data_IF_974650182294
#
_entry.id   IF_974650182294
#
_cell.length_a   1.000
_cell.length_b   1.000
_cell.length_c   1.000
_cell.angle_alpha   90.00
_cell.angle_beta   90.00
_cell.angle_gamma   90.00
#
_symmetry.space_group_name_H-M   'P 1'
#
loop_
_entity.id
_entity.type
_entity.pdbx_description
1 polymer ?
#
# COMPACT_ATOMS: atom_id res chain seq x y z
N UNK A 1 -22.57 4.98 6.35
CA UNK A 1 -21.87 5.36 5.18
C UNK A 1 -20.66 3.71 5.01
N UNK A 2 -20.83 3.12 5.97
CA UNK A 2 -20.06 1.10 6.16
C UNK A 2 -20.65 0.67 5.42
N UNK A 3 -21.99 0.43 4.88
CA UNK A 3 -22.65 -0.16 4.28
C UNK A 3 -22.79 -1.03 2.68
N UNK A 4 -22.11 0.65 2.03
CA UNK A 4 -22.87 0.35 0.82
C UNK A 4 -21.30 0.02 -0.27
N UNK A 5 -21.41 -1.25 -1.02
CA UNK A 5 -20.07 -1.91 -1.94
C UNK A 5 -19.95 -0.59 -2.99
N UNK A 6 -20.66 0.16 -3.32
CA UNK A 6 -20.55 0.94 -4.42
C UNK A 6 -19.10 1.89 -4.41
N UNK A 7 -19.15 2.21 -3.00
CA UNK A 7 -18.01 3.06 -2.68
C UNK A 7 -16.65 2.66 -2.88
N UNK A 8 -16.73 1.31 -2.80
CA UNK A 8 -15.42 0.43 -3.28
C UNK A 8 -14.97 0.49 -4.30
N UNK A 9 -16.40 0.47 -5.10
CA UNK A 9 -16.07 0.10 -6.86
C UNK A 9 -15.14 1.00 -7.26
N UNK A 10 -14.86 1.99 -7.68
CA UNK A 10 -14.44 3.37 -7.95
C UNK A 10 -12.89 3.20 -7.58
N UNK A 11 -12.45 2.56 -6.68
CA UNK A 11 -11.12 2.15 -6.52
C UNK A 11 -10.50 0.95 -6.93
N UNK A 12 -11.35 -0.23 -7.17
CA UNK A 12 -11.24 -1.41 -7.97
C UNK A 12 -11.00 -1.44 -9.42
N UNK A 13 -12.29 0.01 -9.93
CA UNK A 13 -11.98 0.22 -11.38
C UNK A 13 -10.72 0.72 -12.15
N UNK A 14 -10.14 1.90 -10.38
CA UNK A 14 -9.30 2.30 -11.25
C UNK A 14 -8.11 1.32 -11.37
N UNK A 15 -8.09 0.88 -10.45
CA UNK A 15 -6.52 -0.42 -10.30
C UNK A 15 -6.99 -1.57 -11.44
N UNK A 16 -8.13 -2.01 -11.84
CA UNK A 16 -8.24 -2.43 -13.00
C UNK A 16 -7.09 -1.93 -14.39
N UNK A 17 -7.82 -0.51 -14.59
CA UNK A 17 -7.98 0.40 -15.61
C UNK A 17 -6.01 0.81 -15.38
N UNK A 18 -5.57 0.78 -14.47
CA UNK A 18 -4.22 0.60 -14.18
C UNK A 18 -3.40 -0.38 -14.23
N UNK A 19 -3.79 -1.23 -14.35
CA UNK A 19 -3.10 -2.95 -14.75
C UNK A 19 -3.21 -2.87 -16.06
N UNK A 20 -4.64 -2.26 -17.09
CA UNK A 20 -4.12 -2.24 -18.41
C UNK A 20 -2.97 -1.33 -19.09
N UNK A 21 -3.68 -0.28 -18.36
CA UNK A 21 -2.35 1.11 -18.86
C UNK A 21 -0.94 0.57 -18.63
N UNK A 22 -0.47 -0.52 -17.68
CA UNK A 22 0.91 -1.41 -17.37
C UNK A 22 1.08 -2.13 -18.02
N UNK A 23 0.41 -3.12 -18.67
CA UNK A 23 0.40 -4.08 -20.09
C UNK A 23 0.47 -3.08 -21.49
N UNK A 24 -0.28 -2.27 -21.99
CA UNK A 24 -0.41 -1.46 -23.02
C UNK A 24 0.84 -0.60 -23.12
N UNK A 25 1.02 0.38 -22.46
CA UNK A 25 2.31 1.14 -22.16
C UNK A 25 3.99 0.69 -21.45
N UNK A 26 3.85 -1.03 -22.22
CA UNK A 26 5.04 -1.64 -21.10
C UNK A 26 6.38 -1.18 -22.36
N UNK A 27 7.62 -0.55 -21.81
CA UNK A 27 8.57 -0.20 -22.01
C UNK A 27 8.47 1.36 -22.74
N UNK A 28 7.62 2.45 -22.86
CA UNK A 28 7.99 3.54 -23.00
C UNK A 28 8.80 4.22 -22.00
N UNK A 29 9.68 5.10 -22.96
CA UNK A 29 10.36 6.09 -22.44
C UNK A 29 10.12 7.09 -22.35
N UNK A 30 9.39 7.63 -21.04
CA UNK A 30 9.12 8.90 -20.52
C UNK A 30 9.98 9.64 -20.95
N UNK A 31 9.90 11.31 -21.34
CA UNK A 31 10.97 11.84 -21.14
C UNK A 31 11.25 12.64 -19.27
N UNK A 32 11.70 13.44 -19.01
CA UNK A 32 12.12 14.10 -17.75
C UNK A 32 11.40 15.42 -17.42
N UNK A 33 10.97 15.69 -18.38
CA UNK A 33 9.65 16.40 -18.39
C UNK A 33 8.18 16.06 -18.29
N UNK A 34 7.92 14.96 -18.70
CA UNK A 34 6.77 14.17 -18.49
C UNK A 34 6.38 13.77 -16.95
N UNK A 35 8.05 13.09 -16.51
CA UNK A 35 8.14 12.70 -15.18
C UNK A 35 8.06 13.97 -14.15
N UNK A 36 8.21 14.75 -14.25
CA UNK A 36 8.26 15.96 -13.35
C UNK A 36 6.52 16.49 -13.42
N UNK A 37 5.92 16.43 -14.42
CA UNK A 37 4.28 17.09 -14.84
C UNK A 37 3.84 15.77 -14.12
N UNK A 38 4.08 14.56 -14.01
CA UNK A 38 3.18 13.38 -13.47
C UNK A 38 3.53 13.76 -12.21
N UNK A 39 4.73 13.89 -11.62
CA UNK A 39 4.38 14.04 -10.35
C UNK A 39 3.95 15.11 -9.54
N UNK A 40 4.24 16.71 -10.20
CA UNK A 40 3.52 17.89 -10.05
C UNK A 40 1.81 17.31 -10.02
N UNK A 41 1.52 16.49 -11.00
CA UNK A 41 -0.14 16.48 -10.79
C UNK A 41 -0.60 15.49 -9.76
N UNK A 42 0.36 14.01 -9.42
CA UNK A 42 0.15 13.72 -8.75
C UNK A 42 -0.21 14.46 -6.80
N UNK A 43 1.04 14.90 -6.96
CA UNK A 43 0.97 15.54 -5.41
C UNK A 43 0.16 16.62 -5.52
N UNK A 44 -0.25 17.29 -6.30
CA UNK A 44 -1.62 18.19 -6.50
C UNK A 44 -2.59 17.53 -6.03
N UNK A 45 -3.49 16.22 -6.72
CA UNK A 45 -4.28 15.96 -6.64
C UNK A 45 -4.87 14.73 -5.31
N UNK A 46 -3.36 14.46 -4.20
CA UNK A 46 -2.89 14.06 -2.96
C UNK A 46 -3.60 15.16 -2.05
N UNK A 47 -2.89 16.16 -2.20
CA UNK A 47 -3.13 17.52 -1.56
C UNK A 47 -4.55 17.89 -1.53
N UNK A 48 -5.33 18.24 -2.32
CA UNK A 48 -6.37 18.36 -2.99
C UNK A 48 -7.47 17.59 -1.86
N UNK A 49 -7.00 16.03 -2.09
CA UNK A 49 -7.74 14.95 -1.22
C UNK A 49 -7.63 15.08 0.15
N UNK A 50 -6.34 15.97 0.64
CA UNK A 50 -5.61 15.92 2.00
C UNK A 50 -6.62 17.34 2.52
N UNK A 51 -6.89 18.34 2.02
CA UNK A 51 -6.89 19.16 2.45
C UNK A 51 -8.65 19.84 2.27
N UNK A 52 -8.83 19.09 0.98
CA UNK A 52 -10.51 19.25 0.85
C UNK A 52 -11.17 19.20 2.04
N UNK A 53 -11.04 18.22 2.91
CA UNK A 53 -11.82 18.10 4.33
C UNK A 53 -11.31 18.94 5.47
N UNK A 54 -10.46 20.17 5.38
CA UNK A 54 -9.90 21.11 6.35
C UNK A 54 -11.11 21.92 6.96
N UNK A 55 -11.66 22.25 6.04
CA UNK A 55 -12.70 23.36 6.63
C UNK A 55 -13.78 22.79 7.03
N UNK A 56 -14.09 21.59 6.53
CA UNK A 56 -15.27 21.02 7.22
C UNK A 56 -15.44 20.54 8.56
N UNK A 57 -14.15 20.32 9.54
CA UNK A 57 -13.81 20.66 10.93
C UNK A 57 -13.81 22.02 11.80
N UNK A 58 -14.08 22.77 11.21
CA UNK A 58 -14.46 24.32 11.61
C UNK A 58 -15.63 24.06 12.33
N UNK A 59 -15.98 24.33 13.71
CA UNK A 59 -17.05 24.41 14.70
C UNK A 59 -18.09 25.39 13.88
N UNK A 60 -17.50 26.49 13.45
CA UNK A 60 -18.73 27.86 13.25
C UNK A 60 -18.71 26.71 11.10
N UNK A 61 -18.56 25.53 10.85
CA UNK A 61 -18.32 25.10 9.02
C UNK A 61 -20.44 25.13 9.01
N UNK A 62 -20.64 26.00 7.94
CA UNK A 62 -21.97 25.88 7.75
C UNK A 62 -22.10 24.56 6.59
N UNK A 63 -22.99 23.41 6.74
CA UNK A 63 -22.62 22.67 6.33
C UNK A 63 -23.23 22.79 4.48
N UNK A 64 -22.40 22.86 3.36
CA UNK A 64 -23.13 22.05 2.29
C UNK A 64 -22.71 20.70 1.75
N UNK A 65 -24.08 20.56 1.43
CA UNK A 65 -24.43 19.48 0.93
C UNK A 65 -23.59 18.80 -0.74
N UNK A 66 -23.06 19.66 -1.23
CA UNK A 66 -22.87 19.96 -2.89
C UNK A 66 -21.17 19.73 -2.39
N UNK A 67 -20.61 20.43 -1.46
CA UNK A 67 -19.21 20.51 -1.69
C UNK A 67 -18.86 19.19 -1.07
N UNK A 68 -19.75 18.66 -0.02
CA UNK A 68 -19.60 17.54 0.65
C UNK A 68 -19.70 16.17 -0.33
N UNK A 69 -20.58 16.12 -1.38
CA UNK A 69 -20.85 15.16 -2.11
C UNK A 69 -19.98 15.36 -3.40
N UNK A 70 -19.42 16.25 -4.01
CA UNK A 70 -18.51 16.39 -5.25
C UNK A 70 -16.96 15.53 -4.37
N UNK A 71 -16.91 15.77 -3.28
CA UNK A 71 -15.31 15.94 -2.09
C UNK A 71 -15.58 13.92 -1.99
N UNK A 72 -16.53 13.51 -1.64
CA UNK A 72 -16.77 11.80 -1.40
C UNK A 72 -16.59 11.06 -2.48
N UNK A 73 -17.25 11.97 -3.94
CA UNK A 73 -16.98 11.35 -5.26
C UNK A 73 -15.36 11.05 -5.64
N UNK A 74 -14.60 12.24 -5.50
CA UNK A 74 -13.21 12.90 -6.18
C UNK A 74 -12.14 12.48 -4.87
N UNK A 75 -12.51 12.60 -4.06
CA UNK A 75 -11.19 12.04 -3.09
C UNK A 75 -10.77 10.70 -3.05
N UNK A 76 -11.14 9.55 -3.22
CA UNK A 76 -11.22 8.13 -3.39
C UNK A 76 -10.04 8.26 -5.27
N UNK A 77 -10.89 9.15 -6.16
CA UNK A 77 -10.56 9.36 -7.04
C UNK A 77 -8.76 10.07 -7.25
N UNK A 78 -8.94 10.53 -6.52
CA UNK A 78 -7.94 11.92 -6.65
C UNK A 78 -6.40 11.00 -6.01
N UNK A 79 -6.80 9.71 -4.63
CA UNK A 79 -5.84 9.28 -3.89
C UNK A 79 -5.48 7.94 -4.83
N UNK A 80 -6.27 7.43 -5.60
CA UNK A 80 -5.87 6.56 -7.17
C UNK A 80 -5.02 6.97 -7.81
N UNK A 81 -5.29 8.36 -8.43
CA UNK A 81 -4.15 8.87 -9.24
C UNK A 81 -2.82 8.57 -9.30
N UNK A 82 -2.84 9.48 -7.79
CA UNK A 82 -1.21 9.58 -7.07
C UNK A 82 -0.82 8.12 -7.10
N UNK A 83 -1.30 7.08 -6.24
CA UNK A 83 -0.71 5.91 -6.38
C UNK A 83 -0.49 5.37 -7.84
N UNK A 84 -1.49 5.54 -8.58
CA UNK A 84 -1.38 4.90 -9.80
C UNK A 84 -0.36 5.16 -10.83
N UNK A 85 -0.25 6.15 -10.27
CA UNK A 85 1.17 7.28 -11.07
C UNK A 85 2.83 6.88 -10.45
N UNK A 86 2.81 6.23 -8.96
CA UNK A 86 3.56 5.89 -8.42
C UNK A 86 4.20 4.60 -8.54
N UNK A 87 2.84 3.19 -9.19
CA UNK A 87 2.86 1.77 -9.52
C UNK A 87 3.71 2.12 -10.79
N UNK A 88 3.33 2.84 -11.83
CA UNK A 88 3.63 3.31 -13.43
C UNK A 88 5.19 3.69 -13.04
N UNK A 89 5.08 4.57 -12.37
CA UNK A 89 6.56 5.36 -12.72
C UNK A 89 7.87 3.71 -12.19
N UNK A 90 7.13 2.90 -11.10
CA UNK A 90 8.10 1.98 -10.28
C UNK A 90 8.29 0.74 -11.47
N UNK A 91 7.25 0.79 -12.07
CA UNK A 91 7.35 -0.54 -13.20
C UNK A 91 8.00 -0.18 -14.09
N UNK A 92 8.18 1.07 -15.08
CA UNK A 92 9.02 1.32 -16.08
C UNK A 92 10.55 1.49 -16.01
N UNK A 93 10.78 1.30 -14.20
CA UNK A 93 12.23 1.12 -13.55
C UNK A 93 12.76 2.57 -13.73
N UNK A 94 12.08 3.40 -13.38
CA UNK A 94 12.70 5.23 -13.38
C UNK A 94 12.83 5.01 -11.65
N UNK A 95 13.88 5.00 -10.97
CA UNK A 95 14.35 4.87 -9.91
C UNK A 95 14.53 6.70 -9.40
N UNK A 96 13.93 6.87 -8.02
CA UNK A 96 13.85 8.17 -7.90
C UNK A 96 13.84 8.00 -6.22
N UNK A 97 14.56 8.75 -5.13
CA UNK A 97 14.23 8.43 -4.02
C UNK A 97 13.02 8.28 -3.31
N UNK A 98 12.12 8.48 -3.68
CA UNK A 98 10.67 8.11 -3.06
C UNK A 98 10.25 6.88 -3.45
N UNK A 99 10.72 6.44 -5.02
CA UNK A 99 10.07 5.05 -5.33
C UNK A 99 11.34 4.06 -4.63
N UNK A 100 12.41 4.53 -4.17
CA UNK A 100 13.31 3.57 -3.50
C UNK A 100 12.67 3.67 -1.87
N UNK A 101 12.62 4.63 -1.34
CA UNK A 101 11.93 4.71 0.18
C UNK A 101 10.62 3.78 -0.46
N UNK A 102 10.13 3.66 -1.33
CA UNK A 102 8.41 2.71 -0.68
C UNK A 102 8.48 1.16 -1.71
N UNK A 103 10.14 0.92 -2.23
CA UNK A 103 10.19 -0.35 -2.30
C UNK A 103 11.32 -0.83 -1.54
N UNK A 104 11.22 -0.28 0.12
CA UNK A 104 12.11 -1.03 0.98
C UNK A 104 11.45 -2.08 1.77
N UNK A 105 12.19 -3.28 1.68
CA UNK A 105 11.78 -4.77 2.55
C UNK A 105 11.17 -4.26 3.50
N UNK A 106 10.71 -3.78 4.41
CA UNK A 106 10.48 -3.03 5.70
C UNK A 106 9.09 -3.00 5.67
N UNK A 107 8.38 -2.47 4.25
CA UNK A 107 6.69 -2.12 4.11
C UNK A 107 6.28 -3.49 4.05
N UNK A 108 6.96 -4.49 3.97
CA UNK A 108 6.55 -6.08 3.46
C UNK A 108 6.12 -6.76 4.98
N UNK A 109 6.92 -6.12 6.04
CA UNK A 109 7.17 -6.07 7.40
C UNK A 109 5.84 -5.57 7.88
N UNK A 110 5.36 -4.21 7.45
CA UNK A 110 4.76 -3.51 8.37
C UNK A 110 3.44 -3.65 7.70
N UNK A 111 2.91 -4.19 6.05
CA UNK A 111 1.76 -4.72 6.02
C UNK A 111 1.53 -6.22 6.75
N UNK A 112 2.21 -7.27 6.97
CA UNK A 112 2.00 -8.28 7.88
C UNK A 112 1.22 -7.95 9.23
N UNK A 113 2.27 -6.89 9.86
CA UNK A 113 1.80 -6.69 11.10
C UNK A 113 0.60 -5.96 11.49
N UNK A 114 0.03 -4.95 9.98
CA UNK A 114 -1.05 -4.55 9.60
C UNK A 114 -2.12 -5.25 9.24
N UNK A 115 -1.75 -6.17 9.16
CA UNK A 115 -2.84 -7.58 9.33
C UNK A 115 -3.05 -8.27 10.52
N UNK A 116 -2.21 -8.53 11.18
CA UNK A 116 -2.31 -8.99 12.61
C UNK A 116 -3.37 -7.78 13.29
N UNK A 117 -2.91 -6.54 12.98
CA UNK A 117 -3.44 -5.71 14.08
C UNK A 117 -5.08 -5.50 13.46
N UNK A 118 -5.32 -5.51 12.27
CA UNK A 118 -6.29 -5.69 11.57
C UNK A 118 -7.75 -6.97 12.67
N UNK A 119 -6.91 -7.84 12.26
CA UNK A 119 -8.04 -9.60 13.11
C UNK A 119 -7.82 -9.42 14.62
N UNK A 120 -6.89 -8.99 15.34
CA UNK A 120 -7.02 -8.88 16.82
C UNK A 120 -7.68 -7.69 17.42
N UNK A 121 -7.53 -6.33 16.71
CA UNK A 121 -8.39 -5.01 17.27
C UNK A 121 -9.74 -5.44 17.58
N UNK A 122 -10.97 -6.09 16.85
CA UNK A 122 -11.74 -6.64 16.85
C UNK A 122 -12.22 -7.40 18.13
N UNK A 123 -11.61 -8.61 18.24
CA UNK A 123 -11.58 -9.56 19.22
C UNK A 123 -11.16 -8.36 20.83
N UNK A 124 -10.36 -8.14 20.36
CA UNK A 124 -9.54 -6.93 21.75
C UNK A 124 -10.26 -5.85 22.55
N UNK A 125 -11.49 -5.33 21.57
CA UNK A 125 -12.31 -4.07 21.41
C UNK A 125 -13.69 -5.15 22.11
N UNK A 126 -14.34 -5.90 21.73
CA UNK A 126 -15.20 -6.50 22.51
C UNK A 126 -14.78 -7.22 23.53
N UNK A 127 -13.48 -7.75 23.81
CA UNK A 127 -13.30 -7.81 25.65
C UNK A 127 -13.00 -6.84 26.28
N UNK A 128 -12.76 -5.93 25.65
CA UNK A 128 -12.85 -4.30 26.69
C UNK A 128 -13.98 -4.14 27.07
N UNK A 129 -14.92 -4.09 26.00
CA UNK A 129 -16.22 -3.08 26.12
C UNK A 129 -16.96 -4.70 27.37
N UNK A 130 -17.03 -5.90 26.81
CA UNK A 130 -17.26 -6.70 27.86
C UNK A 130 -16.68 -6.56 29.16
N UNK A 131 -15.58 -6.61 29.74
CA UNK A 131 -15.20 -6.09 30.84
C UNK A 131 -15.49 -4.61 31.77
N UNK A 132 -16.17 -3.51 30.83
CA UNK A 132 -16.46 -2.56 31.25
C UNK A 132 -17.56 -2.39 31.73
N UNK A 133 -17.60 -2.32 33.30
CA UNK A 133 -18.90 -2.46 33.99
C UNK A 133 -19.11 -0.99 34.74
N UNK A 134 -18.30 -0.44 34.46
CA UNK A 134 -18.66 1.27 35.15
C UNK A 134 -17.96 2.48 34.59
N UNK A 135 -18.44 3.20 33.87
CA UNK A 135 -18.62 4.80 33.44
C UNK A 135 -17.16 5.19 33.87
N UNK A 136 -15.63 5.32 33.03
CA UNK A 136 -14.80 5.48 32.97
C UNK A 136 -15.18 7.32 33.23
N UNK A 137 -14.73 7.69 33.65
CA UNK A 137 -14.93 9.35 33.75
C UNK A 137 -13.75 9.94 33.00
N UNK A 138 -13.65 9.97 31.60
CA UNK A 138 -12.58 10.29 30.70
C UNK A 138 -12.39 11.89 30.60
N UNK A 139 -11.54 12.44 31.69
CA UNK A 139 -11.26 13.96 32.01
C UNK A 139 -10.53 14.92 30.46
N UNK A 140 -10.02 13.72 29.49
CA UNK A 140 -9.81 14.50 28.11
C UNK A 140 -10.21 13.95 27.36
N UNK A 141 -10.66 14.53 26.11
CA UNK A 141 -11.26 14.13 25.02
C UNK A 141 -10.26 13.00 23.93
N UNK A 142 -8.97 13.22 24.11
CA UNK A 142 -7.78 12.41 23.42
C UNK A 142 -7.95 10.93 24.63
N UNK A 143 -8.44 10.99 25.47
CA UNK A 143 -8.18 9.42 26.34
C UNK A 143 -9.20 9.13 26.26
N UNK A 144 -10.57 9.69 26.11
CA UNK A 144 -11.88 9.22 25.29
C UNK A 144 -12.18 8.46 23.84
N UNK A 145 -10.69 9.02 23.04
CA UNK A 145 -10.61 8.51 21.50
C UNK A 145 -9.80 7.58 21.58
N UNK A 146 -8.55 7.58 22.68
CA UNK A 146 -7.01 6.69 22.34
C UNK A 146 -7.15 5.95 24.38
N UNK A 147 -7.89 5.06 24.54
CA UNK A 147 -7.13 4.25 25.61
C UNK A 147 -6.05 3.62 25.67
N UNK A 148 -5.32 4.28 26.18
CA UNK A 148 -3.25 3.57 25.78
C UNK A 148 -3.39 1.97 26.03
N UNK A 149 -4.15 1.91 27.43
CA UNK A 149 -4.30 0.60 27.83
C UNK A 149 -4.61 -0.66 26.39
N UNK A 150 -5.91 -0.08 25.85
CA UNK A 150 -6.67 -1.04 25.34
C UNK A 150 -5.48 -0.97 23.65
N UNK A 151 -4.82 -0.08 23.37
CA UNK A 151 -3.84 0.13 22.46
C UNK A 151 -2.63 -0.64 22.61
N UNK A 152 -2.02 -0.56 23.80
CA UNK A 152 -0.92 -1.19 24.15
C UNK A 152 -1.49 -2.55 23.92
N UNK A 153 -2.36 -3.19 24.65
CA UNK A 153 -2.66 -4.69 24.48
C UNK A 153 -3.00 -5.18 23.03
N UNK A 154 -3.92 -4.35 22.00
CA UNK A 154 -3.55 -5.16 20.71
C UNK A 154 -2.22 -4.80 20.19
N UNK A 155 -1.90 -3.88 19.93
CA UNK A 155 -0.26 -3.85 19.56
C UNK A 155 0.44 -5.55 20.05
N UNK A 156 0.63 -5.60 21.09
CA UNK A 156 0.81 -6.70 21.59
C UNK A 156 0.23 -8.30 21.03
N UNK A 157 -0.37 -8.13 21.36
CA UNK A 157 -1.80 -9.37 20.83
C UNK A 157 -0.99 -9.56 18.93
N UNK A 158 -1.53 -8.33 18.71
CA UNK A 158 -1.02 -8.52 17.47
C UNK A 158 0.54 -9.28 16.67
N UNK A 159 1.50 -8.78 17.72
CA UNK A 159 3.02 -9.00 17.32
C UNK A 159 3.00 -10.39 17.92
N UNK A 160 2.57 -10.87 18.79
CA UNK A 160 2.67 -12.20 19.55
C UNK A 160 1.74 -12.90 17.97
N UNK A 161 0.75 -12.77 17.58
CA UNK A 161 0.21 -13.56 16.67
C UNK A 161 0.50 -13.16 15.35
N UNK A 162 1.58 -12.52 15.16
CA UNK A 162 2.14 -12.23 13.63
C UNK A 162 3.78 -13.66 13.99
N UNK A 163 4.28 -13.38 15.30
CA UNK A 163 5.31 -14.40 15.26
C UNK A 163 5.11 -15.32 15.37
N UNK A 164 3.89 -15.91 16.24
CA UNK A 164 3.28 -17.09 16.29
C UNK A 164 2.55 -17.81 15.62
N UNK A 165 2.19 -17.36 14.30
CA UNK A 165 1.20 -17.34 12.97
C UNK A 165 2.10 -17.35 11.64
N UNK A 166 2.43 -16.21 11.72
CA UNK A 166 3.64 -15.46 9.88
C UNK A 166 4.47 -16.09 9.98
N UNK A 167 5.51 -16.06 11.02
CA UNK A 167 6.50 -16.55 10.90
C UNK A 167 6.62 -18.30 10.18
N UNK A 168 5.86 -19.04 11.40
CA UNK A 168 5.95 -20.54 10.69
C UNK A 168 5.10 -20.92 9.91
N UNK A 169 4.35 -20.48 9.28
CA UNK A 169 3.08 -20.21 7.89
C UNK A 169 4.41 -20.22 6.86
N UNK A 170 5.59 -18.74 6.59
CA UNK A 170 6.23 -18.49 6.16
C UNK A 170 7.46 -19.82 5.96
N UNK A 171 7.84 -20.45 6.62
CA UNK A 171 8.69 -21.43 6.87
C UNK A 171 7.76 -22.81 5.91
N UNK A 172 6.56 -23.04 6.67
CA UNK A 172 6.20 -24.11 5.91
C UNK A 172 5.72 -23.78 4.17
N UNK A 173 5.29 -22.05 4.11
CA UNK A 173 5.31 -22.32 2.55
C UNK A 173 6.52 -22.17 1.56
N UNK A 174 7.87 -22.14 2.53
CA UNK A 174 9.21 -22.11 1.61
C UNK A 174 9.42 -23.81 1.99
N UNK A 175 9.05 -24.14 2.59
CA UNK A 175 8.95 -26.04 2.28
C UNK A 175 8.20 -26.48 1.81
N UNK A 176 7.37 -25.94 1.29
CA UNK A 176 6.26 -26.62 0.44
C UNK A 176 6.73 -26.07 -1.16
N UNK A 177 6.43 -25.13 -1.28
CA UNK A 177 6.85 -24.09 -2.31
C UNK A 177 8.46 -24.15 -2.69
N UNK A 178 9.41 -24.87 -2.66
CA UNK A 178 11.19 -25.18 -3.03
C UNK A 178 10.55 -25.73 -3.87
N UNK A 179 10.81 -24.71 -5.12
CA UNK A 179 10.92 -25.16 -6.48
C UNK A 179 12.66 -25.54 -6.62
N UNK A 180 12.36 -26.86 -6.97
CA UNK A 180 13.79 -27.63 -7.42
C UNK A 180 14.59 -26.03 -7.89
N UNK A 181 15.99 -25.91 -8.01
CA UNK A 181 16.51 -24.89 -8.59
C UNK A 181 16.19 -24.82 -9.88
N UNK A 182 15.84 -24.10 -10.82
CA UNK A 182 15.81 -24.51 -12.53
C UNK A 182 17.14 -24.76 -12.87
N UNK A 183 17.88 -25.60 -13.40
CA UNK A 183 18.96 -25.58 -14.18
C UNK A 183 18.82 -23.65 -14.69
N UNK A 184 20.60 -23.23 -14.31
CA UNK A 184 21.12 -22.01 -14.27
C UNK A 184 21.17 -22.51 -16.05
N UNK A 185 20.78 -21.94 -17.01
CA UNK A 185 21.17 -21.85 -18.07
C UNK A 185 22.71 -20.56 -18.38
N UNK A 186 23.44 -21.45 -17.89
CA UNK A 186 25.04 -21.39 -18.19
C UNK A 186 25.32 -20.51 -19.42
N UNK A 187 25.10 -19.55 -19.74
CA UNK A 187 25.55 -19.43 -21.20
C UNK A 187 26.91 -20.27 -22.38
N UNK A 188 26.15 -20.57 -23.17
CA UNK A 188 27.12 -21.16 -24.17
C UNK A 188 27.57 -20.01 -25.06
N UNK A 189 28.61 -19.24 -24.37
CA UNK A 189 28.96 -18.45 -25.25
C UNK A 189 30.94 -18.55 -24.79
N UNK A 190 31.11 -19.35 -25.11
CA UNK A 190 33.06 -20.00 -24.99
C UNK A 190 33.16 -20.86 -26.24
N UNK A 191 32.50 -20.98 -26.96
CA UNK A 191 33.26 -21.73 -27.95
C UNK A 191 33.26 -21.78 -29.23
N UNK A 192 32.74 -20.31 -29.69
CA UNK A 192 32.78 -20.00 -31.42
C UNK A 192 33.99 -19.03 -31.71
N UNK A 193 35.35 -19.16 -30.52
CA UNK A 193 36.16 -18.12 -31.09
C UNK A 193 37.79 -19.12 -30.76
N UNK A 194 37.49 -20.42 -30.99
CA UNK A 194 39.26 -20.64 -31.33
C UNK A 194 39.03 -21.64 -32.95
N UNK A 195 38.35 -21.68 -33.46
CA UNK A 195 38.54 -22.42 -34.98
C UNK A 195 38.98 -22.22 -35.92
N UNK A 196 39.49 -20.83 -36.20
CA UNK A 196 38.90 -19.76 -37.57
C UNK A 196 40.85 -19.39 -37.68
N UNK A 197 41.86 -20.00 -36.51
CA UNK A 197 43.58 -20.12 -36.53
C UNK A 197 44.06 -21.46 -36.91
N UNK A 198 44.17 -21.81 -38.08
CA UNK A 198 45.20 -22.88 -37.81
C UNK A 198 45.00 -23.87 -39.36
N UNK A 199 44.36 -23.77 -40.61
CA UNK A 199 44.79 -24.08 -42.02
C UNK A 199 44.50 -23.45 -43.30
N UNK A 200 45.77 -22.76 -43.50
CA UNK A 200 46.03 -22.14 -44.95
C UNK A 200 47.34 -21.95 -44.59
N UNK A 201 48.29 -22.84 -45.36
CA UNK A 201 48.96 -22.73 -46.27
C UNK A 201 49.03 -21.91 -47.26
#
# INVERSE_FOLDING_TARGET
MYSFPPHRSTVYIMGILLGYCLRKYRGIQLTKTQLRLGWVVATACVLVSLLGPAPMGDINYQYNTTHAAIYAAFAPIAWCIFFAWIVFVSHNGYKNKFTEMLSWKGFQVSTKLSYAIYLTQFPVFFFNVGRRRHIHHYYNFVSIILDTNEFICIFLASVALTIFFDAPFQNIKKLIFKRAPAPSKKLENGLVKTSTQISSD
#
